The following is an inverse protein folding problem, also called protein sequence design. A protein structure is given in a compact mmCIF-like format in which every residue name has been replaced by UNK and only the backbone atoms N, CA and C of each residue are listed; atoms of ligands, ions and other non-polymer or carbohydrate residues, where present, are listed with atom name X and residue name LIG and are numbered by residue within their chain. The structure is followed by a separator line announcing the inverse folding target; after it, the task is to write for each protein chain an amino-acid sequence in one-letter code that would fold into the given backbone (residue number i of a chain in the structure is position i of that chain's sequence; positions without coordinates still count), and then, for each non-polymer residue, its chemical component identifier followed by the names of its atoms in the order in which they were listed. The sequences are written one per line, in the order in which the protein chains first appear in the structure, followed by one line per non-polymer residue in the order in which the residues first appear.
data_IF_647141494511
#
_entry.id   IF_647141494511
#
_cell.length_a   1.000
_cell.length_b   1.000
_cell.length_c   1.000
_cell.angle_alpha   90.00
_cell.angle_beta   90.00
_cell.angle_gamma   90.00
#
_symmetry.space_group_name_H-M   'P 1'
#
loop_
_entity.id
_entity.type
_entity.pdbx_description
1 polymer ?
#
# COMPACT_ATOMS: atom_id res chain seq x y z
N UNK A 1 -37.06 26.86 21.90
CA UNK A 1 -37.18 27.35 20.73
C UNK A 1 -35.88 26.44 20.13
N UNK A 2 -36.70 25.19 19.22
CA UNK A 2 -36.10 24.71 18.42
C UNK A 2 -35.55 25.80 16.83
N UNK A 3 -34.36 25.33 17.16
CA UNK A 3 -33.85 25.56 15.53
C UNK A 3 -32.96 24.73 14.58
N UNK A 4 -34.14 24.22 13.75
CA UNK A 4 -33.97 23.42 13.00
C UNK A 4 -33.42 23.74 11.74
N UNK A 5 -32.00 23.03 11.48
CA UNK A 5 -31.12 23.92 10.44
C UNK A 5 -31.13 23.06 9.19
N UNK A 6 -31.86 22.48 8.36
CA UNK A 6 -32.19 21.69 7.06
C UNK A 6 -30.91 21.64 6.27
N UNK A 7 -29.79 20.92 6.54
CA UNK A 7 -29.20 20.60 5.52
C UNK A 7 -29.50 19.11 4.36
N UNK A 8 -30.61 20.23 3.52
CA UNK A 8 -30.32 19.52 2.48
C UNK A 8 -29.25 19.49 1.65
N UNK A 9 -28.45 18.35 1.57
CA UNK A 9 -27.58 18.53 0.51
C UNK A 9 -28.58 16.94 -0.56
N UNK A 10 -28.72 17.58 -1.74
CA UNK A 10 -28.64 16.71 -2.90
C UNK A 10 -27.95 15.56 -2.67
N UNK A 11 -28.66 14.41 -1.85
CA UNK A 11 -28.06 13.15 -2.21
C UNK A 11 -27.80 13.12 -3.94
N UNK A 12 -26.97 13.28 -4.38
CA UNK A 12 -26.13 12.57 -5.05
C UNK A 12 -26.14 11.21 -5.21
N UNK A 13 -27.46 10.77 -4.75
CA UNK A 13 -27.19 8.68 -5.03
C UNK A 13 -25.86 8.31 -6.33
N UNK A 14 -24.66 8.15 -5.75
CA UNK A 14 -23.33 7.82 -5.91
C UNK A 14 -24.53 6.25 -6.15
N UNK A 15 -25.16 6.05 -7.24
CA UNK A 15 -26.00 5.12 -7.43
C UNK A 15 -24.86 3.29 -8.28
N UNK A 16 -22.83 3.69 -7.89
CA UNK A 16 -22.45 3.05 -8.09
C UNK A 16 -21.87 1.78 -7.57
N UNK A 17 -21.67 2.38 -6.00
CA UNK A 17 -21.82 1.04 -5.34
C UNK A 17 -22.50 0.08 -5.00
N UNK A 18 -22.62 -1.06 -6.48
CA UNK A 18 -23.75 -2.06 -6.03
C UNK A 18 -23.09 -2.75 -4.79
N UNK A 19 -23.88 -3.32 -4.03
CA UNK A 19 -23.44 -4.58 -2.76
C UNK A 19 -23.00 -5.27 -3.40
N UNK A 20 -22.41 -5.66 -4.54
CA UNK A 20 -21.94 -6.66 -5.43
C UNK A 20 -20.20 -6.80 -5.30
N UNK A 21 -19.37 -7.60 -4.12
CA UNK A 21 -18.19 -7.56 -4.41
C UNK A 21 -17.77 -8.35 -5.89
N UNK A 22 -18.28 -8.87 -6.53
CA UNK A 22 -17.68 -9.25 -7.79
C UNK A 22 -17.99 -8.09 -8.97
N UNK A 23 -18.87 -7.21 -8.98
CA UNK A 23 -18.88 -6.09 -9.30
C UNK A 23 -17.69 -4.79 -9.39
N UNK A 24 -17.27 -5.12 -7.73
CA UNK A 24 -16.09 -3.92 -7.38
C UNK A 24 -15.13 -4.68 -8.32
N UNK A 25 -14.69 -6.06 -7.80
CA UNK A 25 -13.47 -6.27 -8.63
C UNK A 25 -13.29 -5.93 -9.88
N UNK A 26 -14.27 -6.66 -10.67
CA UNK A 26 -14.24 -6.51 -11.96
C UNK A 26 -13.84 -4.97 -12.75
N UNK A 27 -14.47 -4.06 -11.85
CA UNK A 27 -14.33 -2.79 -12.03
C UNK A 27 -13.21 -2.21 -12.60
N UNK A 28 -12.50 -2.69 -11.13
CA UNK A 28 -11.17 -1.95 -10.93
C UNK A 28 -10.12 -2.77 -12.08
N UNK A 29 -9.90 -4.02 -12.26
CA UNK A 29 -9.57 -4.82 -13.35
C UNK A 29 -10.07 -3.79 -15.27
N UNK A 30 -11.31 -3.95 -15.07
CA UNK A 30 -11.36 -3.61 -16.16
C UNK A 30 -11.36 -2.06 -16.29
N UNK A 31 -11.21 -0.94 -15.64
CA UNK A 31 -10.92 0.17 -15.59
C UNK A 31 -9.16 0.78 -16.19
N UNK A 32 -8.63 0.44 -15.42
CA UNK A 32 -6.98 -0.03 -15.48
C UNK A 32 -6.77 -0.93 -16.88
N UNK A 33 -7.52 -2.06 -17.25
CA UNK A 33 -7.55 -2.87 -19.02
C UNK A 33 -7.53 -1.57 -19.91
N UNK A 34 -8.78 -0.31 -19.77
CA UNK A 34 -9.46 0.25 -20.42
C UNK A 34 -8.49 1.52 -20.61
N UNK A 35 -8.03 1.83 -19.67
CA UNK A 35 -7.24 3.00 -19.81
C UNK A 35 -5.29 2.09 -20.30
N UNK A 36 -4.99 1.02 -19.96
CA UNK A 36 -3.91 0.78 -20.72
C UNK A 36 -4.25 0.48 -21.98
N UNK A 37 -5.03 -0.15 -22.48
CA UNK A 37 -5.36 -0.32 -23.96
C UNK A 37 -5.62 0.63 -25.08
N UNK A 38 -6.02 2.45 -24.09
CA UNK A 38 -6.50 3.28 -24.87
C UNK A 38 -5.27 4.38 -24.68
N UNK A 39 -4.94 4.93 -23.48
CA UNK A 39 -3.67 5.47 -23.38
C UNK A 39 -2.29 5.03 -23.01
N UNK A 40 -1.78 3.70 -23.16
CA UNK A 40 -0.85 3.04 -22.15
C UNK A 40 0.67 3.24 -23.36
N UNK A 41 1.79 3.88 -23.09
CA UNK A 41 2.29 3.67 -23.81
C UNK A 41 3.57 3.23 -23.37
N UNK A 42 4.50 2.26 -24.45
CA UNK A 42 5.77 1.50 -23.77
C UNK A 42 6.31 2.21 -23.00
N UNK A 43 6.91 1.77 -21.99
CA UNK A 43 7.41 2.35 -20.86
C UNK A 43 8.97 2.26 -20.57
N UNK A 44 10.47 3.04 -21.01
CA UNK A 44 11.65 2.49 -20.52
C UNK A 44 11.36 2.35 -18.98
N UNK A 45 11.85 1.55 -18.68
CA UNK A 45 12.03 1.27 -17.25
C UNK A 45 13.21 2.26 -16.74
N UNK A 46 12.10 2.74 -14.80
CA UNK A 46 13.12 3.68 -15.00
C UNK A 46 13.75 3.08 -13.30
N UNK A 47 15.20 4.32 -13.38
CA UNK A 47 15.55 4.07 -11.96
C UNK A 47 14.70 3.68 -10.52
N UNK A 48 15.00 2.85 -10.19
CA UNK A 48 15.97 1.92 -9.98
C UNK A 48 16.07 0.66 -10.41
N UNK A 49 14.98 0.39 -11.25
CA UNK A 49 14.87 -1.01 -12.12
C UNK A 49 15.56 -0.72 -13.33
N UNK A 50 15.91 0.31 -13.86
CA UNK A 50 16.88 0.21 -15.29
C UNK A 50 18.14 -0.30 -15.53
N UNK A 51 18.61 -0.26 -14.43
CA UNK A 51 20.23 -0.51 -14.59
C UNK A 51 20.10 -1.92 -15.33
N UNK A 52 19.95 -2.83 -14.42
CA UNK A 52 20.10 -4.22 -13.95
C UNK A 52 18.88 -4.95 -15.29
N UNK A 53 18.07 -4.46 -15.42
CA UNK A 53 16.90 -4.50 -15.86
C UNK A 53 16.77 -3.67 -17.40
N UNK A 54 17.59 -3.56 -18.33
CA UNK A 54 17.40 -2.50 -19.50
C UNK A 54 15.97 -3.05 -20.46
N UNK A 55 15.60 -2.35 -20.93
CA UNK A 55 14.67 -2.27 -22.35
C UNK A 55 13.36 -1.79 -21.76
N UNK A 56 12.83 -1.07 -23.31
CA UNK A 56 11.01 -1.09 -22.69
C UNK A 56 10.28 -1.67 -22.80
N UNK A 57 9.17 -1.76 -21.24
CA UNK A 57 8.27 -2.36 -21.63
C UNK A 57 6.84 -2.27 -22.34
N UNK A 58 6.32 -2.75 -22.73
CA UNK A 58 5.01 -2.97 -24.11
C UNK A 58 4.01 -2.79 -22.58
N UNK A 59 2.98 -1.90 -23.18
CA UNK A 59 1.95 -1.98 -22.02
C UNK A 59 0.81 -3.11 -22.03
N UNK A 60 0.97 -3.71 -23.48
CA UNK A 60 0.54 -5.00 -23.82
C UNK A 60 0.44 -5.94 -22.82
N UNK A 61 1.66 -5.88 -22.68
CA UNK A 61 2.18 -7.00 -21.23
C UNK A 61 1.79 -6.79 -20.09
N UNK A 62 1.54 -5.54 -19.52
CA UNK A 62 0.15 -5.45 -18.37
C UNK A 62 -0.72 -5.71 -18.71
N UNK A 63 -1.59 -5.16 -19.69
CA UNK A 63 -2.71 -5.44 -20.25
C UNK A 63 -2.71 -7.39 -19.94
N UNK A 64 -1.87 -7.65 -20.18
CA UNK A 64 -2.59 -9.16 -20.72
C UNK A 64 -2.33 -10.05 -18.99
N UNK A 65 -1.34 -9.52 -17.85
CA UNK A 65 -1.73 -9.65 -16.62
C UNK A 65 -3.01 -9.09 -16.12
N UNK A 66 -3.88 -7.99 -16.41
CA UNK A 66 -5.43 -7.31 -16.30
C UNK A 66 -5.87 -8.28 -16.52
N UNK A 67 -5.93 -8.94 -17.70
CA UNK A 67 -6.84 -10.45 -18.50
C UNK A 67 -7.02 -11.15 -17.61
N UNK A 68 -5.66 -11.49 -16.78
CA UNK A 68 -5.44 -12.54 -15.96
C UNK A 68 -6.33 -12.52 -14.95
N UNK A 69 -5.81 -10.90 -14.19
CA UNK A 69 -6.78 -10.45 -13.06
C UNK A 69 -8.25 -10.83 -13.32
N UNK A 70 -8.80 -10.27 -14.33
CA UNK A 70 -10.02 -10.46 -15.01
C UNK A 70 -10.58 -11.88 -14.69
N UNK A 71 -10.18 -12.68 -15.11
CA UNK A 71 -10.75 -13.96 -14.64
C UNK A 71 -10.51 -14.63 -13.70
N UNK A 72 -9.49 -14.25 -12.65
CA UNK A 72 -9.98 -14.60 -11.39
C UNK A 72 -10.84 -14.21 -10.69
N UNK A 73 -10.93 -12.71 -10.83
CA UNK A 73 -11.73 -11.72 -9.55
C UNK A 73 -13.30 -12.55 -9.43
N UNK A 74 -14.17 -13.41 -10.59
CA UNK A 74 -15.17 -13.74 -10.03
C UNK A 74 -15.19 -14.66 -8.95
N UNK A 75 -14.14 -15.20 -8.38
CA UNK A 75 -13.54 -16.26 -7.94
C UNK A 75 -12.93 -15.51 -6.40
N UNK A 76 -12.50 -14.67 -6.39
CA UNK A 76 -12.34 -13.89 -5.12
C UNK A 76 -13.15 -14.29 -4.20
N UNK A 77 -14.04 -13.51 -3.78
CA UNK A 77 -15.44 -13.57 -2.95
C UNK A 77 -15.75 -15.02 -2.57
N UNK A 78 -16.39 -15.07 -1.49
CA UNK A 78 -16.28 -16.59 -1.16
C UNK A 78 -17.91 -16.97 -1.02
N UNK A 79 -18.85 -15.90 -1.06
CA UNK A 79 -20.19 -16.39 -0.59
C UNK A 79 -20.40 -14.86 -0.93
N UNK A 80 -21.64 -14.07 -1.87
CA UNK A 80 -22.36 -12.94 -1.72
C UNK A 80 -23.09 -12.54 -0.75
N UNK A 81 -23.10 -13.41 0.29
CA UNK A 81 -23.91 -13.10 1.51
C UNK A 81 -22.66 -13.19 2.87
N UNK A 82 -21.41 -13.52 2.38
CA UNK A 82 -20.50 -13.19 3.09
C UNK A 82 -20.55 -12.07 4.17
N UNK A 83 -20.50 -11.35 5.01
CA UNK A 83 -20.81 -10.35 6.13
C UNK A 83 -18.68 -10.01 5.57
N UNK A 84 -18.01 -10.06 5.36
CA UNK A 84 -16.81 -9.05 4.49
C UNK A 84 -16.88 -8.69 3.32
N UNK A 85 -18.38 -8.85 2.17
CA UNK A 85 -18.75 -8.01 1.36
C UNK A 85 -19.02 -6.62 1.62
N UNK A 86 -19.37 -6.68 3.05
CA UNK A 86 -20.30 -5.24 3.23
C UNK A 86 -19.50 -4.31 2.79
N UNK A 87 -19.64 -3.35 1.89
CA UNK A 87 -19.47 -1.76 1.99
C UNK A 87 -19.21 -0.98 3.51
N UNK A 88 -17.38 -1.07 3.56
CA UNK A 88 -17.14 -0.38 4.79
C UNK A 88 -16.29 0.69 4.25
N UNK A 89 -16.20 1.83 5.16
CA UNK A 89 -16.13 2.92 5.46
C UNK A 89 -14.78 2.91 5.92
N UNK A 90 -13.58 3.76 5.93
CA UNK A 90 -12.27 3.46 6.66
C UNK A 90 -11.90 5.00 5.94
N UNK A 91 -11.02 5.43 7.23
CA UNK A 91 -10.38 6.66 7.32
C UNK A 91 -8.91 6.97 6.61
N UNK A 92 -8.75 6.89 5.87
CA UNK A 92 -7.78 7.04 4.71
C UNK A 92 -6.46 7.20 6.21
N UNK A 93 -6.44 6.64 7.11
CA UNK A 93 -4.89 6.75 7.84
C UNK A 93 -3.71 6.31 7.70
N UNK A 94 -2.95 6.76 6.38
CA UNK A 94 -2.05 6.58 5.60
C UNK A 94 -1.04 6.97 6.26
N UNK A 95 -0.59 7.86 7.38
CA UNK A 95 0.22 8.08 8.50
C UNK A 95 0.00 8.73 9.88
N UNK A 96 0.33 8.81 10.81
CA UNK A 96 0.06 8.76 11.87
C UNK A 96 0.17 10.39 12.19
N UNK A 97 0.78 11.31 11.30
CA UNK A 97 0.93 12.69 10.81
C UNK A 97 -0.69 13.52 10.49
N UNK A 98 -1.56 12.83 9.78
CA UNK A 98 -2.62 12.93 9.45
C UNK A 98 -4.34 12.37 10.06
N UNK A 99 -4.11 11.75 11.42
CA UNK A 99 -5.12 11.66 11.87
C UNK A 99 -5.47 12.57 13.10
N UNK A 100 -5.52 13.78 12.61
CA UNK A 100 -5.96 14.89 13.66
C UNK A 100 -6.84 15.15 14.37
N UNK A 101 -6.52 14.76 15.48
CA UNK A 101 -7.91 14.70 16.76
C UNK A 101 -8.03 16.02 17.23
N UNK A 102 -9.19 16.19 17.35
CA UNK A 102 -9.27 17.62 17.73
C UNK A 102 -9.82 17.18 19.18
N UNK A 103 -8.87 17.72 20.26
CA UNK A 103 -8.94 17.10 21.91
C UNK A 103 -8.51 18.42 22.25
N UNK A 104 -9.48 19.18 23.28
CA UNK A 104 -9.65 20.54 23.90
C UNK A 104 -8.91 20.28 25.23
N UNK A 105 -7.55 20.78 25.52
CA UNK A 105 -6.99 21.04 26.27
C UNK A 105 -7.36 20.48 27.91
N UNK A 106 -8.70 20.70 28.33
CA UNK A 106 -9.48 20.57 29.15
C UNK A 106 -10.16 19.22 29.74
N UNK A 107 -10.70 18.30 28.98
CA UNK A 107 -11.34 17.23 28.82
C UNK A 107 -10.87 15.92 28.14
N UNK A 108 -9.37 16.13 27.41
CA UNK A 108 -9.18 14.91 26.57
C UNK A 108 -10.00 14.22 26.03
N UNK A 109 -11.26 14.74 25.32
CA UNK A 109 -12.43 14.31 24.78
C UNK A 109 -11.87 13.93 23.17
N UNK A 110 -12.19 12.99 22.30
CA UNK A 110 -11.88 13.37 21.25
C UNK A 110 -13.33 14.10 20.77
N UNK A 111 -13.12 14.86 20.23
CA UNK A 111 -14.45 15.53 19.40
C UNK A 111 -14.75 15.74 18.08
N UNK A 112 -13.72 15.09 17.31
CA UNK A 112 -13.37 15.48 15.80
C UNK A 112 -12.82 14.19 15.55
N UNK A 113 -12.20 13.59 13.92
CA UNK A 113 -11.65 13.00 13.23
C UNK A 113 -12.08 13.97 11.72
N UNK A 114 -10.71 14.40 11.44
CA UNK A 114 -10.53 15.30 10.25
C UNK A 114 -9.85 14.40 8.96
N UNK A 115 -9.98 15.10 7.49
CA UNK A 115 -8.82 14.69 6.86
C UNK A 115 -9.22 13.25 5.96
N UNK A 116 -10.69 13.29 5.82
CA UNK A 116 -11.52 12.50 5.43
C UNK A 116 -11.62 12.32 3.55
N UNK A 117 -11.04 13.28 3.04
CA UNK A 117 -10.82 13.66 1.61
C UNK A 117 -10.16 12.43 0.35
N UNK A 118 -9.69 11.57 1.10
CA UNK A 118 -9.04 10.30 0.50
C UNK A 118 -9.68 9.13 0.80
N UNK A 119 -11.04 8.95 1.77
CA UNK A 119 -11.52 8.06 1.81
C UNK A 119 -12.49 7.24 0.43
N UNK A 120 -12.21 5.69 0.62
CA UNK A 120 -12.89 5.23 0.06
C UNK A 120 -13.78 4.15 1.05
N UNK A 121 -15.05 3.63 -0.19
CA UNK A 121 -15.77 2.71 0.08
C UNK A 121 -15.01 1.56 -0.51
N UNK A 122 -14.38 0.74 0.42
CA UNK A 122 -14.57 -0.38 -0.11
C UNK A 122 -15.35 -1.94 0.59
N UNK A 123 -14.95 -2.85 0.06
CA UNK A 123 -15.37 -4.56 1.03
C UNK A 123 -14.84 -4.75 1.80
N UNK A 124 -15.41 -5.34 3.42
CA UNK A 124 -14.93 -5.35 4.24
C UNK A 124 -13.57 -6.40 3.90
N UNK A 125 -13.72 -7.48 3.48
CA UNK A 125 -12.55 -8.32 3.04
C UNK A 125 -11.26 -7.50 2.54
N UNK A 126 -10.99 -6.50 2.24
CA UNK A 126 -10.11 -5.68 1.78
C UNK A 126 -9.95 -4.47 2.51
N UNK A 127 -10.71 -4.25 3.30
CA UNK A 127 -10.79 -2.96 4.04
C UNK A 127 -10.26 -3.36 5.48
N UNK A 128 -10.02 -4.95 5.69
CA UNK A 128 -9.36 -5.81 6.88
C UNK A 128 -8.38 -5.74 7.19
N UNK A 129 -7.34 -5.22 8.38
CA UNK A 129 -6.25 -5.24 8.70
C UNK A 129 -5.78 -4.56 10.03
N UNK A 130 -4.53 -3.90 9.86
CA UNK A 130 -4.26 -2.72 10.64
C UNK A 130 -3.95 -1.30 10.03
N UNK A 131 -3.89 -0.32 10.07
CA UNK A 131 -4.02 1.00 9.25
C UNK A 131 -2.39 1.35 9.86
N UNK A 132 -1.73 1.69 8.83
CA UNK A 132 -0.19 2.18 8.76
C UNK A 132 -0.02 2.54 10.38
N UNK A 133 -0.43 3.97 11.29
CA UNK A 133 -0.54 3.86 12.64
C UNK A 133 -0.46 3.12 13.90
N UNK A 134 -1.48 1.52 13.94
CA UNK A 134 -1.77 1.00 14.20
C UNK A 134 -1.04 -0.48 13.82
N UNK A 135 -0.35 -0.41 13.11
CA UNK A 135 1.09 -1.54 12.32
C UNK A 135 1.72 -1.97 13.06
N UNK A 136 2.09 -3.49 13.02
CA UNK A 136 3.16 -3.72 14.34
C UNK A 136 4.28 -3.71 13.42
N UNK A 137 5.44 -2.89 14.44
CA UNK A 137 6.52 -2.00 14.10
C UNK A 137 7.99 -3.21 14.14
N UNK A 138 7.47 -4.55 14.58
CA UNK A 138 8.42 -5.64 15.00
C UNK A 138 8.67 -6.58 13.69
N UNK A 139 9.22 -7.35 13.46
CA UNK A 139 9.15 -8.61 12.52
C UNK A 139 8.24 -9.30 12.29
N UNK A 140 8.26 -9.85 13.67
CA UNK A 140 6.89 -10.97 14.27
C UNK A 140 6.20 -10.22 15.39
N UNK A 141 4.38 -10.58 15.12
CA UNK A 141 3.56 -9.95 15.77
C UNK A 141 3.66 -10.67 17.56
N UNK A 142 4.07 -10.34 17.93
CA UNK A 142 3.79 -10.58 20.09
C UNK A 142 2.51 -11.54 20.13
N UNK A 143 3.08 -12.66 20.63
CA UNK A 143 2.30 -13.80 20.88
C UNK A 143 1.01 -13.99 21.42
N UNK A 144 1.15 -13.21 22.12
CA UNK A 144 0.71 -13.07 23.98
C UNK A 144 0.04 -11.59 23.73
N UNK A 145 -1.20 -11.32 24.77
CA UNK A 145 -1.58 -9.74 25.01
C UNK A 145 -0.91 -9.21 26.55
N UNK A 146 0.35 -9.43 26.85
CA UNK A 146 0.90 -9.47 27.44
C UNK A 146 1.05 -7.85 27.57
N UNK A 147 1.12 -6.86 28.57
CA UNK A 147 1.05 -5.76 28.61
C UNK A 147 3.15 -5.32 28.50
N UNK A 148 3.60 -4.16 27.25
CA UNK A 148 4.92 -4.14 27.55
C UNK A 148 5.40 -3.71 28.49
N UNK A 149 6.37 -4.65 28.70
CA UNK A 149 7.46 -3.95 29.87
C UNK A 149 8.13 -3.04 29.05
N UNK A 150 8.86 -2.11 30.48
CA UNK A 150 9.83 -1.16 29.86
C UNK A 150 11.48 -2.11 29.61
N UNK A 151 11.83 -1.45 28.75
CA UNK A 151 13.11 -1.62 28.66
C UNK A 151 14.08 -0.97 29.43
N UNK A 152 14.98 -2.26 29.79
CA UNK A 152 16.04 -2.75 30.91
C UNK A 152 17.02 -1.81 30.50
N UNK A 153 17.63 -0.79 31.04
CA UNK A 153 18.56 0.41 31.05
C UNK A 153 18.08 1.74 30.70
N UNK A 154 16.65 1.74 30.34
CA UNK A 154 16.34 2.99 29.81
C UNK A 154 17.04 4.50 30.32
N UNK A 155 17.08 4.61 31.66
CA UNK A 155 17.32 5.27 32.51
C UNK A 155 19.00 6.20 31.77
N UNK A 156 19.73 5.22 31.45
CA UNK A 156 21.09 5.19 31.01
C UNK A 156 21.65 5.76 29.78
N UNK A 157 20.59 5.68 28.61
CA UNK A 157 20.33 6.00 27.38
C UNK A 157 20.42 7.30 27.23
N UNK A 158 21.07 7.93 26.37
CA UNK A 158 21.34 9.08 25.79
C UNK A 158 20.47 9.76 24.82
N UNK A 159 19.68 10.84 25.07
CA UNK A 159 18.44 11.47 24.54
C UNK A 159 17.93 10.95 23.34
N UNK A 160 18.96 11.00 21.93
CA UNK A 160 18.68 10.68 20.78
C UNK A 160 18.30 9.09 20.92
N UNK A 161 18.37 8.01 21.53
CA UNK A 161 18.22 6.30 21.66
C UNK A 161 17.38 6.39 22.55
N UNK A 162 16.79 7.41 23.42
CA UNK A 162 15.66 7.66 24.79
C UNK A 162 14.57 7.89 23.18
N UNK A 163 14.57 8.65 22.86
CA UNK A 163 13.71 8.97 21.83
C UNK A 163 13.03 8.06 20.99
N UNK A 164 13.98 7.05 20.21
CA UNK A 164 13.74 6.26 19.18
C UNK A 164 13.10 5.34 19.97
N UNK A 165 13.87 4.64 21.38
CA UNK A 165 12.81 3.90 22.27
C UNK A 165 11.83 4.36 22.60
N UNK A 166 11.91 5.30 22.89
CA UNK A 166 10.00 6.20 23.27
C UNK A 166 8.80 5.70 22.13
N UNK A 167 9.54 6.21 20.57
CA UNK A 167 8.77 6.37 19.69
C UNK A 167 8.67 4.41 19.09
N UNK A 168 9.38 3.82 19.52
CA UNK A 168 9.03 2.18 19.12
C UNK A 168 7.84 1.66 20.16
N UNK A 169 8.17 1.89 21.61
CA UNK A 169 7.23 1.37 22.30
C UNK A 169 5.65 2.49 22.16
N UNK A 170 5.95 3.15 22.46
CA UNK A 170 4.23 4.16 21.77
C UNK A 170 3.76 3.00 20.46
N UNK A 171 4.68 2.84 19.33
CA UNK A 171 4.12 1.99 18.29
C UNK A 171 3.57 1.06 18.57
N UNK A 172 4.52 -0.05 19.33
CA UNK A 172 3.98 -0.99 20.43
C UNK A 172 2.36 -1.10 20.85
N UNK A 173 2.53 0.07 21.78
CA UNK A 173 1.51 0.50 22.00
C UNK A 173 0.27 0.78 22.05
N UNK A 174 0.31 0.96 20.33
CA UNK A 174 -0.96 2.07 19.69
C UNK A 174 -0.93 0.36 19.02
N UNK A 175 -0.35 -0.68 18.86
CA UNK A 175 -0.74 -1.47 17.91
C UNK A 175 -1.29 -2.73 18.79
N UNK A 176 -0.81 -2.94 20.16
CA UNK A 176 -1.24 -3.52 20.86
C UNK A 176 -2.66 -3.38 21.45
N UNK A 177 -2.85 -1.85 21.66
CA UNK A 177 -4.25 -1.29 22.20
C UNK A 177 -5.39 -1.58 20.66
N UNK A 178 -4.91 -1.62 19.31
CA UNK A 178 -5.62 -1.54 18.35
C UNK A 178 -6.00 -3.16 18.28
N UNK A 179 -5.19 -3.80 18.12
CA UNK A 179 -5.27 -5.23 18.80
C UNK A 179 -6.32 -5.64 19.63
N UNK A 180 -6.42 -4.96 20.91
CA UNK A 180 -7.40 -5.44 21.94
C UNK A 180 -8.49 -5.53 21.99
N UNK A 181 -8.78 -3.67 21.44
CA UNK A 181 -9.87 -3.01 21.47
C UNK A 181 -10.97 -3.47 19.97
N UNK A 182 -10.10 -3.93 19.30
CA UNK A 182 -10.52 -4.29 17.27
C UNK A 182 -11.00 -5.68 17.76
N UNK A 183 -10.28 -6.81 18.56
CA UNK A 183 -10.94 -8.00 18.82
C UNK A 183 -12.22 -8.45 19.92
N UNK A 184 -12.54 -7.18 20.51
CA UNK A 184 -13.01 -7.18 21.84
C UNK A 184 -14.69 -6.55 20.91
N UNK A 185 -14.42 -5.83 20.08
CA UNK A 185 -15.30 -4.73 19.70
C UNK A 185 -16.05 -4.79 18.50
N UNK A 186 -15.50 -5.09 17.26
CA UNK A 186 -15.63 -5.43 16.13
C UNK A 186 -15.28 -6.84 15.19
N UNK A 187 -16.06 -8.11 15.74
CA UNK A 187 -16.12 -9.45 15.63
C UNK A 187 -15.81 -9.43 13.73
N UNK A 188 -17.19 -8.91 13.25
CA UNK A 188 -16.83 -9.22 12.07
C UNK A 188 -15.28 -9.29 11.24
N UNK A 189 -14.78 -7.59 11.62
CA UNK A 189 -13.72 -7.57 11.10
C UNK A 189 -12.37 -8.75 11.64
N UNK A 190 -12.77 -8.77 12.59
CA UNK A 190 -12.00 -9.71 13.57
C UNK A 190 -11.69 -11.62 12.23
N UNK A 191 -13.32 -11.63 12.16
CA UNK A 191 -13.48 -12.96 11.05
C UNK A 191 -13.08 -12.71 9.69
N UNK A 192 -12.79 -11.51 9.40
CA UNK A 192 -12.56 -11.34 8.14
C UNK A 192 -10.80 -11.01 8.16
N UNK A 193 -10.11 -10.63 9.36
CA UNK A 193 -9.06 -10.55 9.25
C UNK A 193 -8.16 -11.77 9.22
N UNK A 194 -9.00 -13.43 9.88
CA UNK A 194 -8.33 -14.38 9.35
C UNK A 194 -9.20 -15.06 8.61
N UNK A 195 -9.25 -14.84 7.61
CA UNK A 195 -9.15 -15.55 6.15
C UNK A 195 -8.08 -15.53 5.86
N UNK A 196 -7.49 -16.97 5.78
CA UNK A 196 -6.12 -17.33 5.13
C UNK A 196 -5.39 -16.62 3.62
N UNK A 197 -6.92 -16.30 2.90
CA UNK A 197 -6.60 -15.31 1.88
C UNK A 197 -6.79 -13.64 1.59
N UNK A 198 -6.84 -13.54 2.85
CA UNK A 198 -6.83 -12.24 3.13
C UNK A 198 -6.24 -11.60 2.14
N UNK A 199 -4.58 -11.27 2.52
CA UNK A 199 -3.30 -10.51 2.40
C UNK A 199 -3.35 -10.78 0.46
N UNK A 200 -2.84 -11.98 0.17
CA UNK A 200 -2.98 -12.47 -1.29
C UNK A 200 -4.66 -11.39 -2.19
N UNK A 201 -5.61 -11.98 -1.43
CA UNK A 201 -6.54 -11.23 -2.03
C UNK A 201 -6.18 -9.04 -2.19
N UNK A 202 -5.88 -9.39 -1.21
CA UNK A 202 -5.75 -7.37 -0.80
C UNK A 202 -4.74 -7.04 -1.94
N UNK A 203 -3.78 -7.65 -1.97
CA UNK A 203 -2.88 -7.42 -2.39
C UNK A 203 -2.83 -7.36 -4.20
N UNK A 204 -3.76 -8.64 -4.61
CA UNK A 204 -3.82 -9.17 -5.80
C UNK A 204 -4.83 -7.45 -6.71
N UNK A 205 -6.10 -7.09 -5.60
CA UNK A 205 -7.07 -6.22 -5.62
C UNK A 205 -6.17 -4.52 -5.74
N UNK A 206 -4.93 -4.69 -4.99
CA UNK A 206 -4.43 -3.28 -5.15
C UNK A 206 -3.49 -3.27 -5.82
N UNK A 207 -2.28 -3.80 -6.53
CA UNK A 207 -2.25 -3.63 -7.54
C UNK A 207 -2.85 -3.94 -9.04
N UNK A 208 -4.15 -4.45 -9.22
CA UNK A 208 -4.89 -4.32 -10.60
C UNK A 208 -5.40 -3.29 -10.37
N UNK A 209 -5.95 -2.16 -9.64
CA UNK A 209 -6.44 -0.89 -9.55
C UNK A 209 -5.61 0.11 -9.43
N UNK A 210 -3.66 -0.48 -9.83
CA UNK A 210 -2.67 0.41 -10.00
C UNK A 210 -2.46 1.21 -11.36
N UNK A 211 -2.39 2.39 -11.57
CA UNK A 211 -2.31 2.74 -13.47
C UNK A 211 -0.65 2.19 -13.80
N UNK A 212 -0.60 2.03 -14.74
CA UNK A 212 0.02 1.42 -15.70
C UNK A 212 1.46 2.88 -15.29
N UNK A 213 2.59 1.89 -15.23
CA UNK A 213 3.57 2.53 -14.75
C UNK A 213 5.28 1.98 -15.24
N UNK A 214 5.01 0.82 -15.92
CA UNK A 214 6.13 0.14 -16.06
C UNK A 214 6.44 -1.08 -15.30
N UNK A 215 5.77 -0.98 -14.33
CA UNK A 215 5.77 -2.32 -13.09
C UNK A 215 4.90 -3.56 -13.76
N UNK A 216 5.63 -4.21 -13.94
CA UNK A 216 4.95 -5.81 -14.39
C UNK A 216 4.88 -6.70 -13.39
N UNK A 217 6.48 -6.74 -12.29
CA UNK A 217 6.54 -7.41 -11.42
C UNK A 217 5.39 -7.32 -10.32
N UNK A 218 5.00 -6.48 -9.43
CA UNK A 218 3.79 -6.44 -8.67
C UNK A 218 2.90 -7.32 -8.83
N UNK A 219 2.23 -6.86 -10.14
CA UNK A 219 0.75 -7.92 -10.53
C UNK A 219 0.76 -8.89 -11.15
N UNK A 220 2.61 -9.55 -11.51
CA UNK A 220 2.02 -10.65 -11.80
C UNK A 220 2.82 -11.57 -10.27
N UNK A 221 3.29 -10.96 -9.62
CA UNK A 221 3.68 -11.96 -8.70
C UNK A 221 2.40 -11.79 -7.59
N UNK A 222 1.16 -10.98 -7.73
CA UNK A 222 0.60 -11.47 -6.85
C UNK A 222 -0.40 -12.30 -7.64
N UNK A 223 -0.50 -12.52 -9.11
CA UNK A 223 -1.03 -13.50 -9.98
C UNK A 223 -0.57 -15.20 -9.45
N UNK A 224 0.83 -14.79 -9.34
CA UNK A 224 1.60 -15.71 -9.09
C UNK A 224 1.12 -16.45 -7.79
N UNK A 225 1.91 -15.71 -7.12
CA UNK A 225 0.67 -15.96 -4.97
C UNK A 225 -0.47 -16.89 -5.14
N UNK A 226 -1.23 -15.97 -6.55
CA UNK A 226 -2.80 -16.44 -5.64
C UNK A 226 -3.46 -17.41 -6.41
N UNK A 227 -2.57 -18.23 -7.84
CA UNK A 227 -2.23 -19.44 -8.81
C UNK A 227 -2.03 -20.63 -6.81
N UNK A 228 -0.84 -20.38 -6.44
CA UNK A 228 -0.54 -20.75 -5.45
C UNK A 228 -1.61 -20.87 -4.08
N UNK A 229 -2.39 -19.67 -3.84
CA UNK A 229 -3.56 -20.17 -2.95
C UNK A 229 -4.74 -20.21 -3.44
N UNK A 230 -4.89 -20.49 -4.52
CA UNK A 230 -5.94 -21.27 -5.12
C UNK A 230 -6.27 -22.17 -4.75
N UNK A 231 -6.49 -23.40 -4.13
CA UNK A 231 -6.92 -24.59 -3.51
C UNK A 231 -7.23 -23.90 -1.75
N UNK A 232 -7.48 -22.88 -1.51
CA UNK A 232 -7.96 -22.31 -0.31
C UNK A 232 -8.81 -21.55 -0.90
N UNK A 233 -9.37 -21.68 -1.91
CA UNK A 233 -10.50 -20.18 -2.20
C UNK A 233 -11.62 -20.97 -2.36
N UNK A 234 -12.91 -20.73 -1.63
CA UNK A 234 -14.12 -21.47 -1.37
C UNK A 234 -14.49 -21.56 -3.31
N UNK A 235 -14.00 -22.23 -3.93
CA UNK A 235 -14.24 -22.63 -5.35
C UNK A 235 -14.06 -24.25 -5.85
N UNK A 236 -14.88 -24.76 -6.55
CA UNK A 236 -14.41 -26.16 -6.76
C UNK A 236 -13.64 -26.29 -8.20
N UNK A 237 -13.77 -24.78 -8.97
CA UNK A 237 -12.97 -25.05 -10.03
C UNK A 237 -11.89 -24.49 -10.11
N UNK A 238 -10.96 -25.40 -11.39
CA UNK A 238 -9.48 -24.78 -11.43
C UNK A 238 -9.12 -23.47 -11.68
N UNK A 239 -7.83 -23.30 -11.64
CA UNK A 239 -7.62 -21.61 -11.80
C UNK A 239 -7.25 -21.42 -12.98
N UNK A 240 -8.13 -20.32 -13.18
CA UNK A 240 -8.84 -20.00 -14.94
C UNK A 240 -7.30 -19.58 -15.38
N UNK A 241 -6.01 -19.39 -15.28
CA UNK A 241 -4.94 -18.79 -15.39
C UNK A 241 -3.78 -19.63 -15.08
N UNK A 242 -2.67 -19.87 -15.98
CA UNK A 242 -1.78 -20.19 -15.93
C UNK A 242 -0.05 -19.28 -16.48
N UNK A 243 1.14 -19.65 -15.96
CA UNK A 243 2.11 -19.25 -16.04
C UNK A 243 3.03 -20.30 -16.89
N UNK A 244 3.80 -19.77 -17.79
CA UNK A 244 5.06 -20.92 -18.47
C UNK A 244 5.96 -21.52 -17.38
N UNK A 245 6.76 -22.07 -17.56
CA UNK A 245 8.05 -22.23 -16.62
C UNK A 245 8.94 -21.10 -16.96
N UNK A 246 8.88 -20.64 -18.49
CA UNK A 246 9.95 -19.58 -18.48
C UNK A 246 9.39 -18.50 -18.03
N UNK A 247 8.19 -17.82 -18.06
CA UNK A 247 7.68 -16.48 -17.17
C UNK A 247 7.85 -16.91 -15.70
N UNK A 248 7.52 -17.93 -15.04
CA UNK A 248 7.71 -18.20 -13.68
C UNK A 248 9.39 -18.20 -13.55
N UNK A 249 10.38 -18.96 -13.69
CA UNK A 249 11.86 -18.59 -13.64
C UNK A 249 11.52 -17.14 -14.37
N UNK A 250 11.86 -16.19 -14.76
CA UNK A 250 12.06 -14.80 -15.42
C UNK A 250 11.45 -14.49 -13.96
N UNK A 251 10.32 -14.23 -13.91
CA UNK A 251 9.56 -13.33 -12.62
C UNK A 251 10.36 -13.94 -10.87
N UNK A 252 10.95 -15.55 -11.11
CA UNK A 252 12.01 -15.96 -9.63
C UNK A 252 13.60 -14.87 -9.75
N UNK A 253 13.76 -14.63 -10.42
CA UNK A 253 15.01 -13.69 -11.12
C UNK A 253 14.84 -12.81 -10.65
N UNK A 254 13.59 -12.07 -11.56
CA UNK A 254 13.44 -10.38 -11.51
C UNK A 254 12.93 -10.41 -9.76
N UNK A 255 11.89 -10.96 -9.08
CA UNK A 255 11.30 -9.99 -8.30
C UNK A 255 12.69 -9.77 -6.61
N UNK A 256 13.10 -11.04 -6.68
CA UNK A 256 14.35 -10.46 -5.28
C UNK A 256 14.55 -8.98 -5.66
N UNK A 257 15.59 -8.87 -6.70
CA UNK A 257 16.18 -7.95 -7.54
C UNK A 257 15.09 -6.54 -6.99
N UNK A 258 14.19 -6.42 -7.50
CA UNK A 258 13.10 -5.80 -7.02
C UNK A 258 12.59 -5.04 -5.82
N UNK A 259 12.78 -6.12 -5.16
CA UNK A 259 12.40 -6.18 -3.16
C UNK A 259 13.45 -5.44 -3.09
N UNK A 260 14.83 -5.59 -3.34
CA UNK A 260 16.13 -5.13 -2.90
C UNK A 260 16.14 -3.81 -3.19
N UNK A 261 15.90 -3.13 -4.12
CA UNK A 261 15.93 -1.89 -5.13
C UNK A 261 14.82 -1.10 -4.33
N UNK A 262 13.64 -1.63 -3.91
CA UNK A 262 12.53 -1.23 -3.44
C UNK A 262 12.90 -0.65 -2.31
N UNK A 263 13.53 -1.49 -1.08
CA UNK A 263 14.45 -1.19 0.16
C UNK A 263 15.01 -0.15 -0.02
N UNK A 264 15.83 -0.35 -0.49
CA UNK A 264 17.24 0.78 -1.06
C UNK A 264 16.86 2.15 -1.07
N UNK A 265 14.91 2.28 -1.87
CA UNK A 265 14.67 3.91 -2.38
C UNK A 265 13.99 3.88 -1.30
N UNK A 266 13.10 3.16 -0.63
CA UNK A 266 13.08 3.73 0.83
C UNK A 266 13.82 3.80 2.19
N UNK A 267 14.59 3.01 2.13
CA UNK A 267 16.20 3.95 2.81
C UNK A 267 16.14 5.56 2.32
N UNK A 268 16.56 5.67 1.20
CA UNK A 268 16.66 6.87 0.82
C UNK A 268 15.42 8.03 1.17
N UNK A 269 14.34 7.59 1.11
CA UNK A 269 13.46 8.39 1.36
C UNK A 269 13.26 8.93 2.89
N UNK A 270 13.64 7.88 3.84
CA UNK A 270 13.71 8.00 5.36
C UNK A 270 15.22 9.17 5.25
N UNK A 271 15.87 8.69 4.80
CA UNK A 271 17.51 9.83 4.76
C UNK A 271 17.09 11.10 4.40
N UNK A 272 16.38 11.50 3.25
CA UNK A 272 15.28 12.40 2.59
C UNK A 272 14.35 13.71 3.50
N UNK A 273 14.16 12.88 4.85
CA UNK A 273 13.61 13.23 5.75
C UNK A 273 12.32 12.94 6.22
N UNK A 274 11.84 11.91 5.70
CA UNK A 274 10.43 10.93 5.70
C UNK A 274 9.73 11.63 4.02
N UNK A 275 10.37 11.33 3.07
CA UNK A 275 9.65 11.69 2.06
C UNK A 275 8.64 10.69 1.29
N UNK A 276 7.54 11.21 1.12
CA UNK A 276 6.28 10.31 1.10
C UNK A 276 6.60 9.27 -0.13
N UNK A 277 5.71 8.16 -0.91
CA UNK A 277 5.78 7.82 -2.08
C UNK A 277 5.23 9.14 -3.21
N UNK A 278 4.14 9.96 -2.53
CA UNK A 278 3.71 11.03 -3.63
C UNK A 278 4.92 12.78 -3.73
N UNK A 279 6.23 12.06 -2.98
CA UNK A 279 6.91 13.41 -2.78
C UNK A 279 6.56 14.42 -2.17
N UNK A 280 5.14 14.10 -0.78
CA UNK A 280 5.32 14.71 0.03
C UNK A 280 6.53 15.02 1.03
N UNK A 281 7.61 16.04 1.74
CA UNK A 281 7.28 16.47 2.77
C UNK A 281 7.43 17.55 3.18
N UNK A 282 7.88 18.36 4.89
CA UNK A 282 7.45 18.94 5.81
C UNK A 282 8.20 20.29 4.98
N UNK A 283 7.70 21.44 5.17
CA UNK A 283 8.32 22.75 4.53
C UNK A 283 9.84 22.75 5.50
N UNK A 284 10.03 22.66 6.96
CA UNK A 284 10.89 23.11 7.26
C UNK A 284 12.45 21.70 6.69
N UNK A 285 11.98 20.81 6.24
CA UNK A 285 12.93 19.47 5.74
C UNK A 285 13.36 19.52 4.34
N UNK A 286 12.33 20.61 3.56
CA UNK A 286 12.81 20.70 2.27
C UNK A 286 14.14 21.27 1.67
N UNK A 287 14.79 22.36 2.66
CA UNK A 287 15.73 21.90 1.90
C UNK A 287 17.50 21.27 2.57
N UNK A 288 17.38 20.26 3.58
CA UNK A 288 17.89 19.25 3.89
C UNK A 288 17.56 18.22 3.06
N UNK A 289 16.62 17.99 2.28
CA UNK A 289 16.11 16.92 1.28
C UNK A 289 16.80 17.39 0.29
N UNK A 290 16.83 18.25 -0.29
CA UNK A 290 16.85 19.25 -1.88
C UNK A 290 18.93 18.33 -2.08
N UNK A 291 19.33 19.31 -0.58
CA UNK A 291 21.14 18.92 -0.23
C UNK A 291 21.42 17.44 -0.74
N UNK A 292 20.66 16.54 0.46
CA UNK A 292 20.88 15.15 0.90
C UNK A 292 20.37 14.44 -0.95
N UNK A 293 19.36 14.62 -1.50
CA UNK A 293 19.13 14.07 -2.53
C UNK A 293 20.15 14.41 -3.89
N UNK A 294 21.16 15.54 -3.68
CA UNK A 294 21.93 15.85 -4.66
C UNK A 294 23.09 15.15 -4.38
N UNK A 295 23.39 14.65 -2.71
CA UNK A 295 24.67 14.02 -2.49
C UNK A 295 24.30 12.38 -2.88
N UNK A 296 23.35 12.43 -2.35
CA UNK A 296 23.28 10.89 -2.62
C UNK A 296 23.17 10.57 -4.31
N UNK A 297 22.47 11.38 -5.18
CA UNK A 297 22.67 11.10 -6.65
C UNK A 297 24.13 11.10 -7.05
N UNK A 298 24.91 12.26 -6.23
CA UNK A 298 26.20 12.16 -6.80
C UNK A 298 27.34 11.10 -6.43
N UNK A 299 27.17 10.42 -5.16
CA UNK A 299 27.61 9.37 -4.37
C UNK A 299 26.99 8.17 -5.45
N UNK A 300 26.02 8.11 -5.79
CA UNK A 300 24.90 6.68 -6.47
C UNK A 300 26.07 6.97 -7.78
N UNK A 301 26.06 8.29 -8.55
CA UNK A 301 26.93 8.38 -9.95
C UNK A 301 28.11 7.97 -9.83
N UNK A 302 28.62 8.06 -8.54
CA UNK A 302 30.56 8.19 -8.75
C UNK A 302 30.79 6.06 -8.29
N UNK A 303 29.70 5.73 -8.01
CA UNK A 303 29.79 4.46 -7.33
C UNK A 303 29.45 3.57 -8.18
N UNK A 304 28.36 3.99 -9.88
CA UNK A 304 28.12 3.42 -10.62
C UNK A 304 28.89 2.90 -11.76
N UNK A 305 29.11 1.52 -12.40
CA UNK A 305 29.56 1.35 -13.55
C UNK A 305 29.85 2.25 -15.09
N UNK A 306 30.87 2.28 -15.58
CA UNK A 306 31.12 3.47 -16.46
C UNK A 306 30.18 3.69 -17.66
N UNK A 307 29.28 2.40 -17.88
CA UNK A 307 28.17 2.05 -19.10
C UNK A 307 26.91 2.61 -18.60
N UNK A 308 27.16 2.76 -16.93
CA UNK A 308 25.57 2.83 -16.46
C UNK A 308 25.23 4.62 -15.82
N UNK A 309 26.46 5.24 -15.64
CA UNK A 309 25.93 6.47 -15.09
C UNK A 309 25.26 7.66 -16.00
N UNK A 310 25.22 7.18 -17.72
CA UNK A 310 23.98 8.00 -18.19
C UNK A 310 22.64 7.77 -17.53
N UNK A 311 22.60 6.34 -17.92
CA UNK A 311 21.43 6.04 -17.90
C UNK A 311 20.76 6.66 -15.60
N UNK A 312 21.65 6.11 -14.98
CA UNK A 312 20.95 6.66 -13.40
C UNK A 312 21.11 8.16 -13.73
N UNK A 313 22.35 8.93 -14.06
CA UNK A 313 21.95 10.25 -14.16
C UNK A 313 20.48 10.56 -14.65
N UNK A 314 19.63 9.82 -16.15
CA UNK A 314 18.59 10.59 -16.60
C UNK A 314 17.52 9.53 -16.10
N UNK A 315 17.86 8.44 -15.19
CA UNK A 315 16.54 7.74 -14.57
C UNK A 315 16.22 8.16 -12.91
N UNK A 316 16.95 9.27 -12.67
CA UNK A 316 17.05 9.63 -10.99
C UNK A 316 15.74 10.03 -10.41
N UNK A 317 15.44 9.10 -9.62
CA UNK A 317 13.72 8.88 -9.09
C UNK A 317 13.31 10.04 -8.59
N UNK A 318 14.18 10.58 -7.84
CA UNK A 318 13.97 11.96 -6.97
C UNK A 318 14.15 13.37 -8.27
N UNK A 319 14.47 13.78 -9.34
CA UNK A 319 14.07 14.14 -10.38
C UNK A 319 13.42 14.83 -10.91
N UNK A 320 13.25 16.41 -10.91
CA UNK A 320 12.02 17.18 -11.61
C UNK A 320 11.90 16.21 -12.89
N UNK A 321 10.69 15.92 -13.54
CA UNK A 321 10.31 15.82 -14.47
C UNK A 321 9.06 16.85 -14.87
N UNK A 322 9.79 17.06 -15.68
CA UNK A 322 9.09 18.02 -17.53
C UNK A 322 8.08 17.24 -17.39
N UNK A 323 6.32 17.84 -16.90
CA UNK A 323 5.24 17.44 -17.79
C UNK A 323 4.52 17.39 -16.65
N UNK A 324 4.52 17.47 -15.46
CA UNK A 324 3.41 17.33 -14.21
C UNK A 324 3.18 19.16 -13.94
N UNK A 325 2.80 19.74 -14.55
CA UNK A 325 2.63 21.19 -14.75
C UNK A 325 1.20 21.14 -14.64
#
# INVERSE_FOLDING_TARGET
MEIAIPFALDLLRITCFGSDLHHYLRVIGRRELEWTKNYGLPLEKEFPYNVLLPGIIPHEHYAALLQKYLAIAPFLPKDPLDPGNQPTIRHPAQTSRQLTFLCPPIHLTLTSIIDWQHTTVTPLLLAAGYPKMFENPDVEPPETLEALKPLEGYDTLDIETKSQVDELLRRRYLYYLYRVFKGARNKRHLAAFYDPVLQPRQHLVDYAGRQWNGNLITLRGALVRMCGYWPLLPTKEECPISFTDAELKKHSKDEPMWIDLTALVNYWRDELGGLSEEGWIRSEMFDHAMKKNKELKKKFINDADPDEVEKVAKGWLFQDKEGFS
#
